data_IF_028107131444
#
_entry.id   IF_028107131444
#
_cell.length_a   1.000
_cell.length_b   1.000
_cell.length_c   1.000
_cell.angle_alpha   90.00
_cell.angle_beta   90.00
_cell.angle_gamma   90.00
#
_symmetry.space_group_name_H-M   'P 1'
#
loop_
_entity.id
_entity.type
_entity.pdbx_description
1 polymer ?
#
# COMPACT_ATOMS: atom_id res chain seq x y z
N UNK A 1 0.09 -51.56 21.95
CA UNK A 1 1.17 -50.76 21.30
C UNK A 1 1.92 -50.21 22.37
N UNK A 2 3.45 -50.20 22.67
CA UNK A 2 4.24 -49.18 23.31
C UNK A 2 4.47 -48.01 22.77
N UNK A 3 3.48 -46.86 23.74
CA UNK A 3 4.03 -45.53 23.50
C UNK A 3 5.37 -45.49 23.64
N UNK A 4 6.58 -45.50 22.71
CA UNK A 4 8.03 -44.41 23.50
C UNK A 4 7.92 -43.17 23.48
N UNK A 5 7.63 -43.09 25.11
CA UNK A 5 7.53 -41.58 25.53
C UNK A 5 9.19 -40.73 24.98
N UNK A 6 8.44 -39.45 24.23
CA UNK A 6 9.81 -39.26 23.63
C UNK A 6 10.55 -38.16 24.98
N UNK A 7 11.38 -37.87 24.40
CA UNK A 7 12.53 -37.74 25.84
C UNK A 7 11.73 -36.19 26.00
N UNK A 8 11.83 -35.40 27.01
CA UNK A 8 11.90 -33.80 27.75
C UNK A 8 12.69 -33.38 26.59
N UNK A 9 13.53 -33.59 26.09
CA UNK A 9 14.39 -32.60 25.11
C UNK A 9 13.99 -32.53 23.79
N UNK A 10 13.38 -34.00 23.15
CA UNK A 10 12.73 -33.97 21.68
C UNK A 10 11.14 -32.89 22.03
N UNK A 11 10.20 -33.01 22.87
CA UNK A 11 9.62 -32.45 23.13
C UNK A 11 9.41 -30.83 23.49
N UNK A 12 10.45 -30.53 23.85
CA UNK A 12 10.79 -28.80 23.70
C UNK A 12 11.39 -28.38 22.55
N UNK A 13 11.80 -29.30 21.97
CA UNK A 13 12.46 -29.27 20.17
C UNK A 13 11.31 -29.20 19.31
N UNK A 14 10.61 -30.16 19.51
CA UNK A 14 9.07 -30.22 19.15
C UNK A 14 8.38 -28.66 19.19
N UNK A 15 8.04 -28.70 20.32
CA UNK A 15 7.45 -27.43 20.71
C UNK A 15 7.93 -26.27 20.13
N UNK A 16 9.64 -25.89 19.93
CA UNK A 16 10.05 -24.59 19.81
C UNK A 16 9.96 -24.91 17.96
N UNK A 17 9.89 -25.63 17.38
CA UNK A 17 9.89 -25.65 15.58
C UNK A 17 8.55 -25.06 15.77
N UNK A 18 7.34 -25.55 16.01
CA UNK A 18 5.91 -25.53 16.08
C UNK A 18 5.82 -23.65 16.42
N UNK A 19 6.40 -23.40 17.71
CA UNK A 19 6.17 -22.12 17.34
C UNK A 19 6.65 -20.68 16.72
N UNK A 20 8.07 -21.44 16.02
CA UNK A 20 9.09 -21.02 14.95
C UNK A 20 7.79 -21.20 13.62
N UNK A 21 7.53 -22.02 13.55
CA UNK A 21 6.45 -22.05 12.44
C UNK A 21 5.43 -20.76 12.28
N UNK A 22 4.38 -21.08 13.49
CA UNK A 22 3.61 -19.99 14.28
C UNK A 22 3.59 -18.71 13.88
N UNK A 23 5.30 -18.24 14.80
CA UNK A 23 5.66 -16.89 14.49
C UNK A 23 5.75 -16.22 12.62
N UNK A 24 6.46 -17.46 12.12
CA UNK A 24 6.59 -16.81 10.67
C UNK A 24 5.39 -16.96 9.88
N UNK A 25 4.20 -17.94 10.43
CA UNK A 25 3.09 -17.86 9.72
C UNK A 25 2.96 -15.74 10.03
N UNK A 26 2.47 -15.76 11.32
CA UNK A 26 1.86 -14.71 11.85
C UNK A 26 2.44 -13.17 11.05
N UNK A 27 3.97 -13.44 10.97
CA UNK A 27 4.37 -12.19 10.39
C UNK A 27 4.58 -12.39 8.86
N UNK A 28 3.99 -13.51 8.02
CA UNK A 28 3.54 -13.49 6.96
C UNK A 28 1.91 -12.90 7.02
N UNK A 29 1.22 -13.16 7.54
CA UNK A 29 -0.01 -12.59 7.60
C UNK A 29 0.07 -10.79 7.89
N UNK A 30 0.84 -10.56 9.01
CA UNK A 30 0.45 -9.15 9.31
C UNK A 30 1.22 -8.15 7.86
N UNK A 31 2.40 -8.86 7.84
CA UNK A 31 2.94 -8.02 6.33
C UNK A 31 2.00 -8.09 5.27
N UNK A 32 0.77 -9.26 5.23
CA UNK A 32 -0.14 -8.82 3.73
C UNK A 32 -1.18 -8.16 4.65
N UNK A 33 -1.66 -7.94 5.62
CA UNK A 33 -2.60 -7.13 5.91
C UNK A 33 -1.82 -5.50 5.54
N UNK A 34 -0.88 -5.45 6.14
CA UNK A 34 0.03 -3.89 6.20
C UNK A 34 0.05 -3.73 4.81
N UNK A 35 0.45 -4.46 3.79
CA UNK A 35 0.38 -4.46 2.78
C UNK A 35 -1.01 -3.76 1.91
N UNK A 36 -1.99 -4.77 2.43
CA UNK A 36 -3.21 -3.97 2.11
C UNK A 36 -3.84 -3.12 2.48
N UNK A 37 -3.43 -2.74 3.46
CA UNK A 37 -4.04 -1.51 4.18
C UNK A 37 -3.30 -0.02 3.71
N UNK A 38 -1.98 -0.09 3.05
CA UNK A 38 -1.63 0.16 2.25
C UNK A 38 -2.42 0.86 1.18
N UNK A 39 -2.08 -0.34 0.19
CA UNK A 39 -2.91 -0.10 -1.32
C UNK A 39 -4.49 0.44 -0.81
N UNK A 40 -5.14 -0.22 -0.03
CA UNK A 40 -6.47 0.32 -0.09
C UNK A 40 -6.39 2.04 0.29
N UNK A 41 -5.32 2.12 0.97
CA UNK A 41 -5.46 3.91 1.31
C UNK A 41 -4.77 4.39 0.20
N UNK A 42 -4.06 4.44 -0.31
CA UNK A 42 -3.71 4.98 -1.93
C UNK A 42 -4.72 5.01 -2.67
N UNK A 43 -5.20 4.07 -2.91
CA UNK A 43 -6.53 3.56 -3.71
C UNK A 43 -7.67 5.00 -3.65
N UNK A 44 -7.59 4.79 -2.63
CA UNK A 44 -8.83 5.66 -1.88
C UNK A 44 -8.78 7.39 -2.00
N UNK A 45 -7.29 7.61 -1.88
CA UNK A 45 -6.89 8.94 -2.15
C UNK A 45 -6.51 9.33 -3.42
N UNK A 46 -5.96 8.06 -4.31
CA UNK A 46 -6.39 8.45 -5.61
C UNK A 46 -7.62 8.64 -6.14
N UNK A 47 -8.56 7.92 -5.56
CA UNK A 47 -10.39 8.16 -6.20
C UNK A 47 -11.10 9.59 -5.65
N UNK A 48 -10.16 9.44 -4.59
CA UNK A 48 -11.01 11.34 -4.39
C UNK A 48 -10.02 12.53 -4.99
N UNK A 49 -8.99 12.03 -6.02
CA UNK A 49 -8.83 13.21 -6.28
C UNK A 49 -8.97 13.11 -8.04
N UNK A 50 -9.66 12.31 -8.36
CA UNK A 50 -10.26 12.04 -9.70
C UNK A 50 -12.01 12.44 -9.93
N UNK A 51 -12.80 11.69 -8.26
CA UNK A 51 -14.15 11.73 -8.42
C UNK A 51 -15.11 12.50 -7.47
N UNK A 52 -13.91 13.47 -6.84
CA UNK A 52 -14.63 13.95 -5.54
C UNK A 52 -15.91 15.25 -6.33
N UNK A 53 -17.07 15.24 -5.79
CA UNK A 53 -17.74 16.13 -5.91
C UNK A 53 -17.71 17.37 -5.19
N UNK A 54 -16.23 17.28 -3.90
CA UNK A 54 -15.73 18.87 -3.76
C UNK A 54 -14.64 19.24 -4.45
N UNK A 55 -15.06 20.32 -4.81
CA UNK A 55 -13.27 20.67 -5.75
C UNK A 55 -12.46 21.29 -5.35
N UNK A 56 -13.10 22.19 -4.00
CA UNK A 56 -11.86 22.58 -2.55
C UNK A 56 -11.29 21.70 -1.98
N UNK A 57 -11.91 20.32 -1.65
CA UNK A 57 -11.69 19.25 -0.74
C UNK A 57 -10.06 18.84 -1.67
N UNK A 58 -10.38 18.66 -3.10
CA UNK A 58 -9.68 18.03 -4.39
C UNK A 58 -8.44 18.91 -4.56
N UNK A 59 -8.37 19.75 -4.38
CA UNK A 59 -7.26 20.90 -4.88
C UNK A 59 -6.59 21.00 -3.53
N UNK A 60 -6.97 20.95 -2.44
CA UNK A 60 -6.65 20.80 -1.54
C UNK A 60 -5.54 19.78 -1.15
N UNK A 61 -5.93 18.60 -1.29
CA UNK A 61 -5.68 17.37 -1.48
C UNK A 61 -4.39 17.22 -2.12
N UNK A 62 -4.59 17.49 -3.22
CA UNK A 62 -3.36 17.64 -4.59
C UNK A 62 -2.08 18.42 -4.02
N UNK A 63 -2.67 19.34 -3.46
CA UNK A 63 -1.57 21.00 -3.57
C UNK A 63 -0.86 20.11 -1.99
N UNK A 64 -1.28 19.31 -0.87
CA UNK A 64 -0.26 18.65 0.10
C UNK A 64 -0.18 17.60 -0.51
N UNK A 65 -0.28 16.49 -1.62
CA UNK A 65 0.14 15.77 -1.79
C UNK A 65 1.86 16.20 -2.70
N UNK A 66 1.24 16.76 -3.43
CA UNK A 66 2.81 17.92 -4.72
C UNK A 66 3.68 18.17 -3.54
N UNK A 67 3.76 18.70 -2.31
CA UNK A 67 4.25 19.05 -1.51
C UNK A 67 5.17 17.84 -0.16
N UNK A 68 4.03 16.81 -0.08
CA UNK A 68 4.60 16.01 1.04
C UNK A 68 5.33 14.62 0.19
N UNK A 69 4.85 14.18 -0.75
CA UNK A 69 5.54 13.25 -1.74
C UNK A 69 6.61 12.89 -2.71
N UNK A 70 7.12 14.63 -2.88
CA UNK A 70 8.43 14.67 -3.08
C UNK A 70 9.96 14.24 -2.11
N UNK A 71 9.09 14.77 -0.50
CA UNK A 71 9.70 14.32 0.80
C UNK A 71 9.62 12.82 0.72
N UNK A 72 8.41 12.24 0.82
CA UNK A 72 8.31 11.01 1.11
C UNK A 72 9.11 9.85 0.20
N UNK A 73 9.06 10.12 -0.95
CA UNK A 73 9.31 8.98 -2.20
C UNK A 73 11.07 9.41 -2.45
N UNK A 74 11.78 8.50 -1.98
CA UNK A 74 12.81 8.35 -2.31
C UNK A 74 14.40 7.91 -3.20
N UNK A 75 13.30 7.66 -4.11
CA UNK A 75 13.86 6.71 -5.57
C UNK A 75 13.24 7.77 -6.77
N UNK A 76 13.86 8.15 -7.74
CA UNK A 76 13.52 8.63 -9.02
C UNK A 76 12.83 7.89 -9.39
N UNK A 77 12.77 6.54 -9.53
CA UNK A 77 11.52 5.34 -10.40
C UNK A 77 10.57 5.39 -9.43
N UNK A 78 10.39 5.92 -8.27
CA UNK A 78 8.71 6.04 -7.66
C UNK A 78 8.13 7.12 -7.73
N UNK A 79 9.22 8.56 -7.72
CA UNK A 79 8.50 9.57 -8.48
C UNK A 79 7.85 9.44 -9.26
N UNK A 80 8.47 9.15 -10.50
CA UNK A 80 7.92 8.93 -12.19
C UNK A 80 6.71 8.23 -12.15
N UNK A 81 6.21 7.28 -11.18
CA UNK A 81 5.26 6.97 -11.05
C UNK A 81 3.61 8.00 -10.84
N UNK A 82 3.88 9.05 -10.10
CA UNK A 82 3.43 10.02 -9.76
C UNK A 82 3.39 11.38 -10.54
N UNK A 83 4.36 11.56 -11.63
CA UNK A 83 4.02 13.08 -12.35
C UNK A 83 2.90 13.45 -12.79
N UNK A 84 1.84 12.81 -13.06
CA UNK A 84 0.65 13.22 -13.00
C UNK A 84 -0.27 14.00 -12.12
N UNK A 85 0.14 14.03 -10.88
CA UNK A 85 0.12 14.93 -9.41
C UNK A 85 1.19 15.56 -8.67
N UNK A 86 2.55 15.31 -9.52
CA UNK A 86 3.56 15.91 -9.27
C UNK A 86 3.57 17.12 -10.66
N UNK A 87 3.62 17.32 -11.41
CA UNK A 87 3.52 18.53 -12.38
C UNK A 87 1.96 18.47 -12.93
N UNK A 88 1.51 19.52 -12.65
CA UNK A 88 0.22 20.13 -13.62
C UNK A 88 -0.14 20.06 -14.25
N UNK A 89 0.53 20.29 -15.25
CA UNK A 89 1.26 20.69 -16.46
C UNK A 89 0.90 18.77 -17.53
N UNK A 90 1.31 17.42 -16.26
CA UNK A 90 0.76 16.78 -17.19
C UNK A 90 -0.17 16.61 -17.24
N UNK A 91 -1.43 17.07 -16.57
CA UNK A 91 -2.49 16.19 -15.85
C UNK A 91 -3.42 16.25 -17.28
N UNK A 92 -4.13 15.28 -17.99
CA UNK A 92 -4.89 15.34 -18.90
C UNK A 92 -6.41 15.61 -18.74
N UNK A 93 -6.35 16.59 -18.83
CA UNK A 93 -7.66 17.34 -18.58
C UNK A 93 -7.85 18.69 -19.86
N UNK A 94 -8.58 18.34 -20.64
CA UNK A 94 -8.34 19.09 -21.96
C UNK A 94 -8.68 18.26 -23.55
N UNK A 95 -9.46 17.02 -23.71
CA UNK A 95 -10.41 16.75 -24.84
C UNK A 95 -11.49 17.26 -24.51
N UNK A 96 -12.02 18.73 -24.45
CA UNK A 96 -12.59 18.89 -25.02
C UNK A 96 -13.84 18.15 -26.28
N UNK A 97 -14.51 17.50 -26.27
CA UNK A 97 -15.28 16.77 -27.31
C UNK A 97 -15.86 18.25 -28.02
N UNK A 98 -15.23 18.97 -28.81
CA UNK A 98 -15.88 20.19 -29.69
C UNK A 98 -16.31 19.04 -31.02
N UNK A 99 -17.58 18.92 -31.09
CA UNK A 99 -18.16 18.15 -32.52
C UNK A 99 -18.76 19.78 -33.28
N UNK A 100 -17.71 19.45 -34.40
CA UNK A 100 -18.10 20.21 -35.46
C UNK A 100 -19.61 20.11 -35.99
N UNK A 101 -20.85 20.77 -35.87
CA UNK A 101 -21.50 21.20 -36.95
C UNK A 101 -21.16 21.64 -38.22
#
# INVERSE_FOLDING_TARGET
MKMVRKSIEQRIAELEERKKTLKARLGKQERAQDTRRKVLLGALVLHRLENSNDADFTRRLGDWLRKELPGFLTRDGDKALFDDILDPASSPQGVSSGNPE
#
